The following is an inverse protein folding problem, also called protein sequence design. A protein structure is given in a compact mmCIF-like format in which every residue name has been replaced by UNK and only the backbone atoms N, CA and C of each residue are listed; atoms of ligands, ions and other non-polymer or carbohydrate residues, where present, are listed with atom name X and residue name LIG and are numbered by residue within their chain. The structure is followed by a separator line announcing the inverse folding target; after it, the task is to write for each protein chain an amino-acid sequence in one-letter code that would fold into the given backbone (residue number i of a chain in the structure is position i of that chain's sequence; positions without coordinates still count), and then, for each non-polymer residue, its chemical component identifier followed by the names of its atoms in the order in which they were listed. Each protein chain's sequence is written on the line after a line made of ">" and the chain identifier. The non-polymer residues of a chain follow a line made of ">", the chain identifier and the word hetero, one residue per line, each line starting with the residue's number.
data_IF_660591642733
#
_entry.id   IF_660591642733
#
_cell.length_a   1.000
_cell.length_b   1.000
_cell.length_c   1.000
_cell.angle_alpha   90.00
_cell.angle_beta   90.00
_cell.angle_gamma   90.00
#
_symmetry.space_group_name_H-M   'P 1'
#
loop_
_entity.id
_entity.type
_entity.pdbx_description
1 polymer ?
#
# COMPACT_ATOMS: atom_id res chain seq x y z
N UNK A 1 -3.64 -15.64 -6.49
CA UNK A 1 -2.16 -16.99 -6.10
C UNK A 1 -1.07 -16.28 -6.83
N UNK A 2 0.12 -16.75 -6.12
CA UNK A 2 1.37 -16.01 -6.49
C UNK A 2 1.96 -16.24 -7.43
N UNK A 3 2.69 -15.62 -8.28
CA UNK A 3 3.07 -15.68 -9.74
C UNK A 3 2.01 -15.49 -10.78
N UNK A 4 1.24 -15.04 -10.27
CA UNK A 4 -0.11 -14.66 -11.66
C UNK A 4 -0.17 -13.70 -11.93
N UNK A 5 1.06 -12.22 -11.10
CA UNK A 5 1.20 -10.91 -11.32
C UNK A 5 2.72 -11.06 -12.25
N UNK A 6 3.76 -11.64 -11.53
CA UNK A 6 4.87 -11.44 -12.21
C UNK A 6 5.54 -10.34 -12.90
N UNK A 7 5.19 -9.47 -11.61
CA UNK A 7 6.27 -7.96 -11.70
C UNK A 7 5.82 -7.06 -12.61
N UNK A 8 4.47 -7.04 -12.63
CA UNK A 8 3.20 -6.48 -13.50
C UNK A 8 3.06 -5.01 -12.41
N UNK A 9 2.29 -3.96 -13.23
CA UNK A 9 1.79 -3.16 -11.92
C UNK A 9 0.57 -3.79 -12.15
N UNK A 10 0.03 -3.13 -10.89
CA UNK A 10 -1.09 -3.98 -10.19
C UNK A 10 -2.25 -2.38 -9.55
N UNK A 11 -3.38 -2.17 -10.06
CA UNK A 11 -4.49 -1.35 -9.15
C UNK A 11 -5.38 -1.94 -8.23
N UNK A 12 -5.51 -0.96 -7.34
CA UNK A 12 -6.43 -1.24 -6.21
C UNK A 12 -7.28 0.19 -5.84
N UNK A 13 -8.11 -0.07 -6.01
CA UNK A 13 -9.38 0.88 -6.50
C UNK A 13 -11.38 1.06 -5.74
N UNK A 14 -11.27 1.94 -5.47
CA UNK A 14 -12.71 1.94 -4.60
C UNK A 14 -13.28 1.26 -4.05
N UNK A 15 -12.34 0.55 -3.23
CA UNK A 15 -12.87 -0.48 -2.57
C UNK A 15 -13.48 -0.06 -1.12
N UNK A 16 -14.32 -0.73 -0.20
CA UNK A 16 -14.74 -0.52 1.27
C UNK A 16 -15.32 -1.98 1.90
N UNK A 17 -14.51 -1.68 2.83
CA UNK A 17 -15.01 -2.28 4.06
C UNK A 17 -14.03 -3.99 3.35
N UNK A 18 -13.00 -3.87 2.64
CA UNK A 18 -12.32 -5.21 2.07
C UNK A 18 -10.87 -5.77 2.55
N UNK A 19 -11.00 -6.84 2.68
CA UNK A 19 -9.25 -7.40 3.11
C UNK A 19 -8.99 -7.64 1.81
N UNK A 20 -7.77 -7.14 1.68
CA UNK A 20 -7.14 -7.59 0.22
C UNK A 20 -5.88 -8.15 -0.17
N UNK A 21 -5.61 -8.94 -0.55
CA UNK A 21 -4.61 -9.72 -0.34
C UNK A 21 -3.43 -10.02 -1.48
N UNK A 22 -2.69 -9.43 -2.15
CA UNK A 22 -2.01 -9.07 -3.37
C UNK A 22 -0.55 -9.89 -2.72
N UNK A 23 -0.72 -11.29 -2.64
CA UNK A 23 0.80 -12.19 -2.30
C UNK A 23 1.68 -12.56 -3.27
N UNK A 24 1.73 -11.81 -4.51
CA UNK A 24 2.69 -11.70 -5.33
C UNK A 24 4.13 -10.35 -5.64
N UNK A 25 5.03 -10.48 -6.38
CA UNK A 25 5.76 -9.37 -6.89
C UNK A 25 4.90 -8.87 -7.79
N UNK A 26 5.32 -7.19 -7.67
CA UNK A 26 4.47 -6.71 -8.29
C UNK A 26 6.04 -5.14 -9.02
N UNK A 27 5.96 -4.63 -9.97
CA UNK A 27 6.67 -3.81 -10.58
C UNK A 27 6.52 -2.04 -9.96
N UNK A 28 4.61 -2.12 -9.68
CA UNK A 28 4.53 -0.53 -9.15
C UNK A 28 3.04 -1.30 -8.77
N UNK A 29 2.75 -0.70 -7.55
CA UNK A 29 1.22 -0.55 -6.84
C UNK A 29 0.51 0.63 -6.71
N UNK A 30 -0.38 0.44 -7.10
CA UNK A 30 -1.38 2.06 -7.06
C UNK A 30 -2.80 1.55 -5.88
N UNK A 31 -3.01 2.20 -4.79
CA UNK A 31 -4.14 2.06 -4.27
C UNK A 31 -4.82 3.34 -4.00
N UNK A 32 -6.06 3.43 -4.60
CA UNK A 32 -6.83 4.66 -4.58
C UNK A 32 -8.11 4.70 -4.42
N UNK A 33 -8.75 5.75 -3.55
CA UNK A 33 -10.55 5.59 -3.40
C UNK A 33 -10.45 4.69 -2.43
N UNK A 34 -9.61 3.93 -1.35
CA UNK A 34 -10.18 3.16 -0.50
C UNK A 34 -10.25 3.40 0.66
N UNK A 35 -11.49 2.78 1.43
CA UNK A 35 -12.00 3.36 2.36
C UNK A 35 -12.73 2.22 3.84
N UNK A 36 -11.89 2.18 5.22
CA UNK A 36 -11.78 0.85 5.65
C UNK A 36 -11.61 -0.62 5.29
N UNK A 37 -10.10 -0.92 4.32
CA UNK A 37 -9.72 -1.61 3.93
C UNK A 37 -8.43 -2.07 4.65
N UNK A 38 -8.39 -3.48 4.87
CA UNK A 38 -6.94 -3.98 5.50
C UNK A 38 -6.14 -4.69 3.78
N UNK A 39 -5.08 -3.90 3.15
CA UNK A 39 -4.27 -4.14 2.55
C UNK A 39 -2.98 -5.19 2.60
N UNK A 40 -2.69 -6.29 2.15
CA UNK A 40 -1.22 -7.00 2.40
C UNK A 40 -0.94 -7.61 1.02
N UNK A 41 0.05 -6.46 1.02
CA UNK A 41 0.93 -6.53 -0.15
C UNK A 41 2.44 -7.00 -0.08
N UNK A 42 2.64 -8.40 -0.99
CA UNK A 42 3.97 -8.41 -1.15
C UNK A 42 4.96 -7.47 -1.63
N UNK A 43 6.17 -8.11 -1.77
CA UNK A 43 7.08 -7.27 -2.32
C UNK A 43 6.81 -6.41 -3.84
N UNK A 44 6.87 -4.72 -3.54
CA UNK A 44 7.18 -4.29 -4.94
C UNK A 44 8.58 -4.29 -5.45
N UNK A 45 8.30 -4.17 -6.48
CA UNK A 45 10.12 -3.91 -6.90
C UNK A 45 10.43 -2.38 -7.25
N UNK A 46 9.31 -1.59 -7.11
CA UNK A 46 9.30 0.02 -7.68
C UNK A 46 8.59 0.65 -6.85
N UNK A 47 7.46 1.55 -7.12
CA UNK A 47 6.91 2.48 -6.29
C UNK A 47 5.08 1.83 -5.79
N UNK A 48 4.93 2.57 -4.54
CA UNK A 48 3.80 2.08 -4.08
C UNK A 48 3.13 3.49 -3.38
N UNK A 49 1.97 4.04 -4.56
CA UNK A 49 1.11 4.80 -4.21
C UNK A 49 -0.13 5.01 -3.39
N UNK A 50 -0.04 5.45 -2.04
CA UNK A 50 -1.66 5.11 -1.43
C UNK A 50 -2.22 6.76 -1.76
N UNK A 51 -3.28 6.94 -2.75
CA UNK A 51 -4.16 8.06 -2.56
C UNK A 51 -5.60 8.13 -2.34
N UNK A 52 -6.10 9.38 -1.56
CA UNK A 52 -7.83 8.92 -1.36
C UNK A 52 -7.69 8.37 -1.14
N UNK A 53 -7.30 7.67 0.45
CA UNK A 53 -7.64 6.40 1.35
C UNK A 53 -7.96 7.29 2.86
N UNK A 54 -9.31 6.02 3.46
CA UNK A 54 -9.52 6.52 4.90
C UNK A 54 -9.42 5.52 5.40
N UNK A 55 -9.11 5.67 6.90
CA UNK A 55 -8.97 4.08 7.98
C UNK A 55 -8.51 2.74 7.21
N UNK A 56 -7.59 2.80 6.46
CA UNK A 56 -7.08 1.71 5.79
C UNK A 56 -5.80 1.36 6.58
N UNK A 57 -5.56 0.20 6.52
CA UNK A 57 -4.19 -0.82 6.48
C UNK A 57 -3.43 -0.71 5.54
N UNK A 58 -2.22 -0.78 5.60
CA UNK A 58 -1.34 -0.99 4.88
C UNK A 58 -0.34 -1.97 5.01
N UNK A 59 -0.15 -3.05 4.80
CA UNK A 59 0.89 -3.93 5.02
C UNK A 59 2.26 -4.25 3.56
N UNK A 60 3.12 -3.53 3.59
CA UNK A 60 4.05 -3.24 2.47
C UNK A 60 5.35 -3.73 2.50
N UNK A 61 6.39 -4.06 1.43
CA UNK A 61 7.73 -3.80 1.22
C UNK A 61 7.91 -3.07 0.05
N UNK A 62 8.53 -2.17 -0.64
CA UNK A 62 8.77 -1.58 -1.52
C UNK A 62 9.98 -0.38 -1.74
N UNK A 63 10.38 -0.25 -2.97
CA UNK A 63 11.18 1.10 -3.40
C UNK A 63 11.05 2.38 -2.72
N UNK A 64 10.02 2.83 -3.36
CA UNK A 64 9.80 3.94 -3.02
C UNK A 64 7.82 4.09 -2.57
N UNK A 65 7.55 4.69 -1.23
CA UNK A 65 6.59 4.74 -0.82
C UNK A 65 6.21 6.43 -1.14
N UNK A 66 4.92 6.57 -1.75
CA UNK A 66 4.05 7.85 -1.55
C UNK A 66 2.86 7.50 -1.17
N UNK A 67 2.39 8.51 0.00
CA UNK A 67 0.89 9.02 0.23
C UNK A 67 0.60 10.51 0.25
N UNK A 68 -0.30 10.35 -0.42
CA UNK A 68 -1.26 11.63 -0.70
C UNK A 68 -2.92 11.40 -0.40
N UNK A 69 -3.10 12.52 0.21
CA UNK A 69 -4.97 12.63 0.33
C UNK A 69 -5.36 11.21 1.47
N UNK A 70 -4.66 11.19 2.28
CA UNK A 70 -4.58 10.02 3.05
C UNK A 70 -4.99 10.57 4.84
N UNK A 71 -5.90 9.49 5.27
CA UNK A 71 -6.48 10.06 6.61
C UNK A 71 -6.75 8.83 7.40
N UNK A 72 -6.44 8.89 8.64
CA UNK A 72 -6.32 7.52 9.87
C UNK A 72 -5.65 6.07 8.96
N UNK A 73 -4.80 6.85 8.18
CA UNK A 73 -3.96 5.23 7.71
C UNK A 73 -3.14 4.74 8.45
N UNK A 74 -2.71 3.03 8.97
CA UNK A 74 -1.97 2.72 9.49
C UNK A 74 -1.12 1.69 8.23
N UNK A 75 0.22 2.37 8.07
CA UNK A 75 1.11 1.32 7.15
C UNK A 75 2.00 1.08 8.28
N UNK A 76 2.58 -0.59 7.45
CA UNK A 76 3.56 -1.06 8.32
C UNK A 76 4.47 -1.34 7.05
N UNK A 77 5.21 -0.40 7.05
CA UNK A 77 6.62 -0.22 5.38
C UNK A 77 7.78 -0.75 5.72
N UNK A 78 8.59 -1.60 5.10
CA UNK A 78 9.81 -1.33 4.92
C UNK A 78 9.99 -0.50 3.64
N UNK A 79 10.58 0.18 3.04
CA UNK A 79 10.85 1.21 2.24
C UNK A 79 12.26 1.50 2.18
N UNK A 80 13.28 0.86 0.71
CA UNK A 80 14.25 1.37 -0.03
C UNK A 80 15.12 2.78 0.64
N UNK A 81 13.88 3.57 0.19
CA UNK A 81 13.68 4.88 0.16
C UNK A 81 13.09 5.89 1.27
N UNK A 82 13.92 7.18 1.46
CA UNK A 82 12.60 7.75 2.34
C UNK A 82 11.38 8.02 2.21
N UNK A 83 10.62 7.42 2.60
CA UNK A 83 8.92 7.88 2.08
C UNK A 83 8.51 9.16 2.21
N UNK A 84 7.62 9.54 1.42
CA UNK A 84 6.90 10.88 0.93
C UNK A 84 5.47 11.01 1.31
N UNK A 85 5.02 11.86 2.06
CA UNK A 85 3.53 11.97 2.80
C UNK A 85 3.64 13.78 2.26
N UNK A 86 2.19 13.69 1.34
CA UNK A 86 1.54 15.31 1.23
C UNK A 86 0.23 15.19 1.69
N UNK A 87 -0.15 16.21 1.91
CA UNK A 87 -1.81 16.29 2.34
C UNK A 87 -2.50 15.51 2.79
N UNK A 88 -2.32 14.66 4.00
CA UNK A 88 -2.65 14.11 4.88
C UNK A 88 -2.91 13.92 6.08
N UNK A 89 -3.68 13.04 6.77
CA UNK A 89 -3.81 13.48 8.27
C UNK A 89 -3.65 12.16 9.21
N UNK A 90 -2.96 11.92 10.05
CA UNK A 90 -2.89 11.17 11.14
C UNK A 90 -2.69 9.88 10.77
N UNK A 91 -1.48 10.08 9.73
CA UNK A 91 -1.03 8.11 9.02
C UNK A 91 0.12 7.75 10.28
N UNK A 92 -0.25 6.83 10.73
CA UNK A 92 1.11 5.98 11.92
C UNK A 92 1.75 5.15 10.71
N UNK A 93 3.16 4.84 11.18
CA UNK A 93 4.23 4.01 10.44
C UNK A 93 4.51 3.01 11.46
N UNK A 94 4.66 2.18 11.30
CA UNK A 94 5.06 0.85 12.08
C UNK A 94 6.14 -0.10 10.92
N UNK A 95 7.19 -0.65 11.27
CA UNK A 95 8.21 -1.99 10.61
C UNK A 95 7.01 -2.83 9.94
N UNK A 96 7.37 -3.13 8.62
CA UNK A 96 7.22 -4.06 8.60
C UNK A 96 7.27 -5.02 8.98
N UNK A 97 6.28 -6.11 9.22
CA UNK A 97 6.19 -7.55 9.71
C UNK A 97 5.34 -8.56 9.21
N UNK A 98 6.00 -9.43 8.36
CA UNK A 98 5.09 -10.24 7.80
C UNK A 98 6.41 -11.19 7.59
N UNK A 99 5.69 -12.76 7.74
CA UNK A 99 6.49 -14.12 7.38
C UNK A 99 6.07 -14.88 6.29
#
# INVERSE_FOLDING_TARGET
>A
MPGQLSGRQFHIQDCRQCEIFVLDNTSSLTIHGCTDCTLVLGPCGGSVFVKQCGGCTVVVACQQFRARDCRKCTVYLHCKSQPVIESSHRLRFSCFQAY
#
